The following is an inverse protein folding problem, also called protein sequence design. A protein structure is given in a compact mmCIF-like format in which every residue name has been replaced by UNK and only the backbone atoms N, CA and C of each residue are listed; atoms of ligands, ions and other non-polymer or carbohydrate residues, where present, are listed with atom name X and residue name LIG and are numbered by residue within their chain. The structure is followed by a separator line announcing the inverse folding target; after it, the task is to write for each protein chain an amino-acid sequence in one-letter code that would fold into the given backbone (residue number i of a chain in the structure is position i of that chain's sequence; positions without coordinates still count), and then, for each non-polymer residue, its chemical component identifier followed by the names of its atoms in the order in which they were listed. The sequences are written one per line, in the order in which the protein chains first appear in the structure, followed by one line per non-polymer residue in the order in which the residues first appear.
data_IF_349920200711
#
_entry.id   IF_349920200711
#
_cell.length_a   1.000
_cell.length_b   1.000
_cell.length_c   1.000
_cell.angle_alpha   90.00
_cell.angle_beta   90.00
_cell.angle_gamma   90.00
#
_symmetry.space_group_name_H-M   'P 1'
#
loop_
_entity.id
_entity.type
_entity.pdbx_description
1 polymer ?
#
# COMPACT_ATOMS: atom_id res chain seq x y z
N UNK A 1 11.13 -29.23 18.01
CA UNK A 1 10.19 -28.39 18.71
C UNK A 1 10.41 -27.59 18.76
N UNK A 2 10.12 -25.76 18.48
CA UNK A 2 10.56 -24.91 18.68
C UNK A 2 11.01 -24.11 19.88
N UNK A 3 9.77 -24.44 20.43
CA UNK A 3 9.82 -23.58 22.09
C UNK A 3 10.60 -23.62 22.76
N UNK A 4 10.78 -23.23 23.97
CA UNK A 4 11.80 -23.02 25.36
C UNK A 4 11.68 -24.50 25.56
N UNK A 5 12.83 -25.15 26.28
CA UNK A 5 12.39 -25.79 27.04
C UNK A 5 12.17 -25.40 28.70
N UNK A 6 11.54 -26.21 29.49
CA UNK A 6 11.11 -25.70 30.72
C UNK A 6 12.37 -25.93 32.14
N UNK A 7 13.33 -27.15 31.27
CA UNK A 7 14.18 -27.97 31.91
C UNK A 7 15.87 -27.51 31.39
N UNK A 8 15.58 -26.41 30.25
CA UNK A 8 16.79 -25.87 29.52
C UNK A 8 17.66 -24.55 31.04
N UNK A 9 18.60 -24.97 30.66
CA UNK A 9 19.97 -24.85 31.59
C UNK A 9 20.40 -23.01 30.96
N UNK A 10 19.43 -22.57 30.00
CA UNK A 10 19.83 -21.48 29.36
C UNK A 10 18.47 -20.24 29.88
N UNK A 11 18.78 -19.62 30.43
CA UNK A 11 18.34 -18.26 31.71
C UNK A 11 17.64 -17.14 29.92
N UNK A 12 16.05 -17.27 29.65
CA UNK A 12 15.91 -16.15 29.06
C UNK A 12 16.16 -17.55 27.39
N UNK A 13 16.27 -18.16 27.59
CA UNK A 13 16.20 -19.23 26.41
C UNK A 13 14.41 -18.90 25.47
N UNK A 14 14.41 -17.88 24.09
CA UNK A 14 13.92 -17.65 23.67
C UNK A 14 13.17 -18.06 22.46
N UNK A 15 12.40 -17.91 21.88
CA UNK A 15 11.81 -18.23 20.63
C UNK A 15 10.63 -17.57 20.17
N UNK A 16 10.69 -17.11 18.86
CA UNK A 16 9.68 -16.11 18.14
C UNK A 16 9.00 -16.79 17.63
N UNK A 17 7.74 -17.15 17.49
CA UNK A 17 6.40 -17.67 16.43
C UNK A 17 6.50 -16.58 15.20
N UNK A 18 6.93 -16.24 14.23
CA UNK A 18 6.31 -15.41 13.16
C UNK A 18 5.11 -15.59 12.83
N UNK A 19 4.12 -17.00 12.92
CA UNK A 19 3.32 -17.23 12.00
C UNK A 19 1.73 -16.36 13.15
N UNK A 20 2.57 -16.27 14.65
CA UNK A 20 1.31 -15.99 15.72
C UNK A 20 1.39 -14.30 16.15
N UNK A 21 3.30 -13.91 15.45
CA UNK A 21 3.90 -12.86 16.46
C UNK A 21 4.26 -12.88 17.73
N UNK A 22 4.41 -14.39 18.03
CA UNK A 22 4.54 -14.74 19.65
C UNK A 22 5.97 -14.89 20.25
N UNK A 23 6.28 -13.90 21.15
CA UNK A 23 7.36 -14.22 21.99
C UNK A 23 7.56 -15.32 22.87
N UNK A 24 8.09 -16.44 22.86
CA UNK A 24 8.12 -17.03 24.01
C UNK A 24 9.29 -17.09 24.64
N UNK A 25 9.05 -17.15 25.99
CA UNK A 25 10.82 -17.02 26.81
C UNK A 25 10.15 -17.68 27.92
N UNK A 26 11.42 -18.60 28.29
CA UNK A 26 11.78 -18.94 29.66
C UNK A 26 12.09 -18.18 31.07
N UNK A 27 11.49 -18.14 31.81
CA UNK A 27 11.67 -17.30 33.15
C UNK A 27 11.69 -18.25 34.09
N UNK A 28 12.87 -18.29 34.71
CA UNK A 28 13.48 -19.26 35.75
C UNK A 28 14.41 -18.38 36.77
N UNK A 29 13.85 -18.23 38.21
CA UNK A 29 14.42 -18.00 39.20
C UNK A 29 14.04 -16.43 39.44
N UNK A 30 15.63 -15.76 39.87
CA UNK A 30 15.13 -14.19 40.45
C UNK A 30 15.85 -13.24 39.70
N UNK A 31 17.06 -14.04 38.29
CA UNK A 31 17.48 -12.84 37.64
C UNK A 31 16.66 -12.44 36.46
N UNK A 32 16.51 -11.40 36.71
CA UNK A 32 15.78 -10.41 35.57
C UNK A 32 16.07 -10.99 33.60
N UNK A 33 15.48 -11.15 32.81
CA UNK A 33 15.26 -11.29 31.69
C UNK A 33 15.39 -10.13 30.86
N UNK A 34 16.33 -9.45 29.93
CA UNK A 34 16.43 -8.13 29.23
C UNK A 34 16.05 -9.34 27.78
N UNK A 35 14.66 -8.52 27.52
CA UNK A 35 14.78 -8.64 25.56
C UNK A 35 15.96 -7.35 24.84
N UNK A 36 16.54 -8.19 24.22
CA UNK A 36 16.80 -7.47 22.66
C UNK A 36 16.51 -7.46 21.77
N UNK A 37 15.52 -6.68 21.10
CA UNK A 37 15.10 -6.14 19.62
C UNK A 37 16.25 -5.58 18.62
N UNK A 38 15.78 -5.92 17.39
CA UNK A 38 16.50 -5.47 16.20
C UNK A 38 15.62 -5.03 15.31
N UNK A 39 15.42 -4.27 14.63
CA UNK A 39 14.92 -4.03 13.08
C UNK A 39 14.95 -4.88 11.71
N UNK A 40 14.39 -5.70 11.32
CA UNK A 40 14.20 -6.81 10.33
C UNK A 40 13.55 -6.50 9.11
N UNK A 41 13.73 -6.75 8.02
CA UNK A 41 12.67 -7.22 6.92
C UNK A 41 12.46 -8.56 6.71
N UNK A 42 11.21 -8.91 6.97
CA UNK A 42 10.89 -10.59 6.16
C UNK A 42 10.23 -9.95 5.13
N UNK A 43 10.93 -11.26 4.07
CA UNK A 43 10.20 -11.35 2.36
C UNK A 43 10.20 -13.01 2.88
N UNK A 44 9.08 -13.13 2.10
CA UNK A 44 8.23 -13.94 0.91
C UNK A 44 8.19 -14.24 -0.21
N UNK A 45 9.39 -15.07 -0.61
CA UNK A 45 8.81 -15.24 -2.64
C UNK A 45 8.07 -16.11 -2.58
N UNK A 46 7.59 -16.41 -3.47
CA UNK A 46 6.21 -16.80 -4.25
C UNK A 46 6.91 -17.43 -5.85
N UNK A 47 7.72 -18.80 -6.10
CA UNK A 47 8.91 -18.94 -7.19
C UNK A 47 7.70 -20.15 -7.60
N UNK A 48 7.65 -19.57 -9.37
CA UNK A 48 7.01 -20.98 -10.09
C UNK A 48 7.40 -22.10 -9.75
N UNK A 49 7.24 -23.25 -10.64
CA UNK A 49 7.79 -24.45 -10.27
C UNK A 49 9.45 -24.87 -11.11
N UNK A 50 10.49 -24.09 -9.81
CA UNK A 50 11.64 -25.03 -10.17
C UNK A 50 11.74 -26.12 -9.00
N UNK A 51 12.40 -27.27 -9.44
CA UNK A 51 13.25 -28.25 -8.36
C UNK A 51 14.26 -27.55 -7.55
N UNK A 52 13.41 -27.93 -6.76
CA UNK A 52 14.36 -28.17 -4.96
C UNK A 52 16.02 -27.65 -5.13
N UNK A 53 16.21 -28.93 -6.05
CA UNK A 53 17.83 -29.25 -6.64
C UNK A 53 18.09 -27.65 -7.17
N UNK A 54 17.82 -27.17 -8.04
CA UNK A 54 17.85 -26.40 -8.93
C UNK A 54 17.92 -24.65 -7.79
N UNK A 55 17.06 -24.85 -7.08
CA UNK A 55 17.03 -23.94 -5.56
C UNK A 55 18.26 -23.92 -5.04
N UNK A 56 18.57 -24.75 -4.12
CA UNK A 56 19.59 -25.13 -3.38
C UNK A 56 20.80 -24.96 -4.20
N UNK A 57 21.09 -25.43 -5.64
CA UNK A 57 22.12 -25.47 -6.24
C UNK A 57 22.47 -23.82 -7.03
N UNK A 58 21.68 -22.85 -6.37
CA UNK A 58 21.44 -21.24 -6.46
C UNK A 58 22.18 -20.93 -4.75
N UNK A 59 23.58 -20.96 -5.28
CA UNK A 59 24.22 -20.13 -4.16
C UNK A 59 24.42 -19.36 -4.92
N UNK A 60 23.57 -18.47 -6.07
CA UNK A 60 23.51 -17.69 -6.54
C UNK A 60 22.00 -16.72 -5.61
N UNK A 61 21.29 -17.16 -5.16
CA UNK A 61 19.73 -16.00 -4.74
C UNK A 61 20.43 -15.09 -3.68
N UNK A 62 21.14 -15.68 -2.17
CA UNK A 62 21.94 -14.55 -1.24
C UNK A 62 22.81 -13.52 -2.46
N UNK A 63 23.09 -14.24 -2.65
CA UNK A 63 24.58 -13.06 -3.62
C UNK A 63 23.99 -12.46 -4.46
N UNK A 64 23.09 -13.11 -5.01
CA UNK A 64 22.76 -11.93 -6.09
C UNK A 64 21.60 -10.64 -5.36
N UNK A 65 21.07 -11.19 -4.36
CA UNK A 65 20.12 -10.62 -3.76
C UNK A 65 21.14 -9.23 -2.77
N UNK A 66 22.19 -9.73 -2.71
CA UNK A 66 23.17 -9.20 -1.95
C UNK A 66 23.74 -7.83 -2.87
N UNK A 67 24.22 -8.70 -4.14
CA UNK A 67 25.23 -7.71 -5.23
C UNK A 67 23.66 -6.64 -5.62
N UNK A 68 22.43 -6.89 -5.49
CA UNK A 68 21.71 -5.97 -6.21
C UNK A 68 21.19 -4.82 -5.14
N UNK A 69 20.84 -5.58 -3.87
CA UNK A 69 20.60 -4.53 -2.75
C UNK A 69 21.38 -3.52 -2.18
N UNK A 70 23.22 -3.96 -3.09
CA UNK A 70 24.12 -3.33 -1.86
C UNK A 70 24.77 -3.86 -0.56
N UNK A 71 23.88 -4.98 -0.37
CA UNK A 71 24.45 -5.17 1.28
C UNK A 71 25.44 -6.63 1.19
N UNK A 72 26.06 -6.75 2.33
CA UNK A 72 26.59 -7.79 2.92
C UNK A 72 26.00 -8.85 2.72
N UNK A 73 26.54 -10.11 2.41
CA UNK A 73 25.47 -11.63 2.11
C UNK A 73 25.51 -11.65 3.59
N UNK A 74 25.98 -11.36 4.94
CA UNK A 74 25.88 -12.04 5.95
C UNK A 74 25.08 -11.45 6.40
N UNK A 75 24.07 -10.24 6.04
CA UNK A 75 22.79 -9.29 6.25
C UNK A 75 21.88 -10.01 6.10
N UNK A 76 21.68 -10.79 5.20
CA UNK A 76 20.71 -12.07 4.83
C UNK A 76 20.77 -13.03 4.70
N UNK A 77 19.16 -13.74 5.93
CA UNK A 77 19.17 -14.81 6.09
C UNK A 77 18.21 -15.76 5.60
N UNK A 78 18.33 -17.36 5.10
CA UNK A 78 17.28 -17.91 4.81
C UNK A 78 16.50 -18.75 5.86
N UNK A 79 15.19 -18.17 6.35
CA UNK A 79 14.41 -18.68 7.84
C UNK A 79 13.67 -19.37 7.29
N UNK A 80 13.12 -19.92 6.17
CA UNK A 80 12.26 -21.25 5.99
C UNK A 80 11.89 -21.00 4.49
N UNK A 81 11.93 -22.38 3.98
CA UNK A 81 11.77 -22.82 2.51
C UNK A 81 10.73 -23.72 2.70
N UNK A 82 9.48 -23.56 1.89
CA UNK A 82 8.20 -24.34 1.74
C UNK A 82 7.72 -24.50 0.60
N UNK A 83 7.79 -26.05 0.65
CA UNK A 83 7.78 -27.23 -1.11
C UNK A 83 5.82 -26.31 -1.04
N UNK A 84 5.69 -26.14 -2.14
CA UNK A 84 3.63 -26.09 -2.23
C UNK A 84 3.26 -27.24 -1.51
N UNK A 85 2.13 -27.49 -1.37
CA UNK A 85 1.69 -28.87 -1.16
C UNK A 85 0.87 -29.33 -2.37
N UNK A 86 0.96 -30.81 -2.76
CA UNK A 86 0.48 -31.81 -3.75
C UNK A 86 0.38 -33.34 -3.37
N UNK A 87 -0.99 -33.42 -3.83
CA UNK A 87 -1.46 -35.26 -2.99
C UNK A 87 -1.19 -35.31 -4.53
N UNK A 88 -0.64 -35.16 -5.62
CA UNK A 88 -0.45 -35.74 -6.62
C UNK A 88 1.37 -35.26 -7.45
N UNK A 89 2.18 -36.42 -6.62
CA UNK A 89 3.64 -36.22 -7.02
C UNK A 89 4.31 -36.38 -8.38
N UNK A 90 3.60 -35.30 -9.38
CA UNK A 90 3.86 -35.56 -10.45
C UNK A 90 4.23 -34.10 -11.60
N UNK A 91 3.38 -32.99 -10.69
CA UNK A 91 3.29 -32.07 -10.90
C UNK A 91 4.44 -30.55 -10.44
N UNK A 92 5.12 -29.97 -11.04
CA UNK A 92 6.20 -28.83 -10.96
C UNK A 92 5.44 -27.78 -9.99
N UNK A 93 5.90 -28.14 -8.61
CA UNK A 93 5.04 -27.30 -7.66
C UNK A 93 5.62 -26.13 -7.23
N UNK A 94 5.30 -24.79 -6.97
CA UNK A 94 5.35 -23.38 -6.47
C UNK A 94 6.53 -23.71 -5.18
N UNK A 95 6.85 -22.68 -5.07
CA UNK A 95 8.46 -23.02 -4.18
C UNK A 95 7.86 -21.62 -3.34
N UNK A 96 7.94 -21.42 -1.79
CA UNK A 96 7.74 -20.46 -1.00
C UNK A 96 8.81 -20.16 -0.50
N UNK A 97 9.50 -19.26 -0.22
CA UNK A 97 10.90 -19.18 0.54
C UNK A 97 10.97 -18.00 1.05
N UNK A 98 11.27 -17.85 2.40
CA UNK A 98 11.36 -17.20 3.74
C UNK A 98 12.58 -16.76 3.45
N UNK A 99 12.79 -15.14 3.55
CA UNK A 99 13.90 -14.50 4.29
C UNK A 99 14.30 -13.30 5.57
N UNK A 100 14.78 -13.28 5.91
CA UNK A 100 15.57 -12.23 6.91
C UNK A 100 16.57 -11.06 6.18
N UNK A 101 15.92 -10.17 6.36
CA UNK A 101 17.15 -8.98 5.84
C UNK A 101 17.21 -7.87 7.06
N UNK A 102 18.21 -8.74 7.62
CA UNK A 102 18.88 -7.49 9.39
C UNK A 102 20.17 -7.87 9.82
N UNK A 103 20.30 -7.25 10.78
CA UNK A 103 21.90 -7.37 11.47
C UNK A 103 20.95 -8.58 12.72
N UNK A 104 21.36 -9.67 12.77
CA UNK A 104 21.13 -10.38 14.00
C UNK A 104 20.78 -9.70 15.44
N UNK A 105 19.80 -10.09 16.26
CA UNK A 105 19.49 -9.13 17.62
C UNK A 105 20.73 -9.67 17.95
N UNK A 106 21.45 -8.85 18.65
CA UNK A 106 22.77 -8.59 19.40
C UNK A 106 22.27 -9.60 20.93
N UNK A 107 23.45 -10.10 21.50
CA UNK A 107 23.34 -11.14 22.65
C UNK A 107 24.16 -10.08 23.58
N UNK A 108 24.52 -8.78 23.37
CA UNK A 108 24.68 -8.03 24.83
C UNK A 108 23.88 -6.37 24.06
N UNK A 109 24.58 -5.97 25.30
CA UNK A 109 24.19 -4.38 24.96
C UNK A 109 25.74 -4.15 24.55
N UNK A 110 25.71 -3.57 23.75
CA UNK A 110 26.84 -2.18 23.09
C UNK A 110 26.74 -1.51 22.87
N UNK A 111 26.79 -0.22 23.18
CA UNK A 111 26.74 1.48 22.81
C UNK A 111 27.31 1.26 21.43
N UNK A 112 28.43 0.54 20.65
CA UNK A 112 28.46 0.51 19.36
C UNK A 112 27.43 0.42 18.47
N UNK A 113 27.08 1.25 17.81
CA UNK A 113 26.06 1.36 16.75
C UNK A 113 26.47 1.17 14.66
N UNK A 114 28.19 1.03 15.06
CA UNK A 114 29.07 0.94 13.85
C UNK A 114 28.64 0.01 13.31
N UNK A 115 28.49 -0.27 11.53
CA UNK A 115 27.65 -0.84 10.80
C UNK A 115 26.55 -1.95 11.27
N UNK A 116 25.47 -0.95 11.98
CA UNK A 116 24.34 -1.67 11.85
C UNK A 116 23.42 -0.90 11.35
N UNK A 117 22.71 -1.68 10.81
CA UNK A 117 21.53 -1.37 9.20
C UNK A 117 20.86 -0.61 10.21
N UNK A 118 20.19 0.88 9.55
CA UNK A 118 19.50 1.69 9.88
C UNK A 118 17.90 1.11 9.37
N UNK A 119 16.91 1.90 10.22
CA UNK A 119 15.32 1.60 9.81
C UNK A 119 15.61 2.47 8.10
N UNK A 120 16.37 3.23 8.18
CA UNK A 120 16.43 3.90 6.89
C UNK A 120 16.70 3.01 4.97
N UNK A 121 17.66 2.29 5.94
CA UNK A 121 18.53 1.30 4.84
C UNK A 121 17.34 0.61 4.41
N UNK A 122 17.16 -0.17 5.52
CA UNK A 122 15.58 -1.59 5.88
C UNK A 122 14.91 -0.80 5.08
N UNK A 123 14.21 0.44 4.66
CA UNK A 123 13.32 0.95 4.02
C UNK A 123 13.59 1.50 2.68
N UNK A 124 14.54 1.16 2.49
CA UNK A 124 15.07 1.12 0.84
C UNK A 124 15.48 0.12 0.36
N UNK A 125 16.02 -0.90 1.12
CA UNK A 125 15.40 -2.16 0.64
C UNK A 125 14.37 -2.83 0.48
N UNK A 126 13.85 -2.43 1.08
CA UNK A 126 12.42 -2.78 1.09
C UNK A 126 11.62 -2.02 -0.25
N UNK A 127 12.00 -0.95 -0.27
CA UNK A 127 11.41 -0.40 -1.52
C UNK A 127 11.91 -0.76 -3.53
N UNK A 128 13.66 -0.98 -2.88
CA UNK A 128 13.85 -1.37 -4.09
C UNK A 128 13.59 -2.95 -4.50
N UNK A 129 13.76 -3.73 -3.43
CA UNK A 129 12.71 -5.40 -4.03
C UNK A 129 11.33 -5.15 -4.46
N UNK A 130 10.90 -4.37 -3.95
CA UNK A 130 9.08 -4.15 -4.11
C UNK A 130 9.03 -2.93 -5.80
N UNK A 131 10.31 -2.78 -6.42
CA UNK A 131 9.93 -2.60 -7.59
C UNK A 131 10.63 -2.46 -8.58
N UNK A 132 11.73 -3.55 -7.79
CA UNK A 132 11.87 -4.77 -9.19
C UNK A 132 11.35 -5.80 -9.17
N UNK A 133 10.36 -6.06 -8.09
CA UNK A 133 9.02 -7.21 -8.55
C UNK A 133 7.49 -6.17 -9.19
N UNK A 134 7.84 -5.27 -8.97
CA UNK A 134 6.58 -4.22 -9.87
C UNK A 134 6.59 -4.44 -11.24
N UNK A 135 8.20 -4.14 -11.48
CA UNK A 135 8.50 -3.72 -12.93
C UNK A 135 9.20 -5.03 -13.78
N UNK A 136 9.27 -6.27 -12.77
CA UNK A 136 9.35 -7.45 -13.34
C UNK A 136 10.71 -7.28 -13.91
N UNK A 137 11.50 -6.51 -13.63
CA UNK A 137 12.90 -6.95 -13.46
C UNK A 137 13.99 -8.21 -12.96
N UNK A 138 12.83 -8.74 -11.99
CA UNK A 138 13.38 -9.96 -10.73
C UNK A 138 14.03 -10.82 -11.43
N UNK A 139 13.82 -11.63 -12.97
CA UNK A 139 14.63 -12.21 -13.59
C UNK A 139 15.92 -11.91 -13.86
N UNK A 140 15.92 -10.93 -14.57
CA UNK A 140 17.46 -10.22 -14.85
C UNK A 140 18.12 -9.82 -13.80
N UNK A 141 17.53 -9.27 -12.67
CA UNK A 141 18.33 -8.81 -11.26
C UNK A 141 18.52 -10.56 -10.60
N UNK A 142 17.84 -11.34 -10.58
CA UNK A 142 17.81 -12.03 -8.94
C UNK A 142 18.20 -13.86 -9.90
N UNK A 143 17.78 -13.73 -11.26
CA UNK A 143 18.15 -15.51 -11.88
C UNK A 143 16.97 -15.97 -11.83
N UNK A 144 15.62 -15.53 -11.21
CA UNK A 144 14.28 -16.52 -11.57
C UNK A 144 13.58 -15.52 -11.68
N UNK A 145 12.63 -16.07 -12.02
CA UNK A 145 10.74 -14.98 -12.22
C UNK A 145 10.15 -15.07 -10.57
N UNK A 146 9.65 -14.19 -10.37
CA UNK A 146 8.82 -13.99 -9.23
C UNK A 146 7.62 -14.10 -9.54
N UNK A 147 7.09 -14.81 -8.76
CA UNK A 147 5.24 -14.60 -9.27
C UNK A 147 4.73 -13.46 -8.30
N UNK A 148 5.06 -13.70 -6.89
CA UNK A 148 4.82 -12.81 -5.92
C UNK A 148 5.52 -12.67 -4.81
N UNK A 149 5.51 -11.81 -4.07
CA UNK A 149 6.42 -11.51 -2.82
C UNK A 149 5.64 -10.60 -1.88
N UNK A 150 5.67 -11.20 -0.59
CA UNK A 150 5.09 -10.24 0.81
C UNK A 150 6.21 -9.80 1.26
N UNK A 151 6.54 -8.37 1.57
CA UNK A 151 7.37 -7.75 2.69
C UNK A 151 6.48 -7.29 3.71
N UNK A 152 8.03 -7.53 5.00
CA UNK A 152 7.08 -7.02 6.00
C UNK A 152 7.36 -5.41 6.11
N UNK A 153 6.94 -4.24 6.44
CA UNK A 153 7.83 -3.16 6.43
C UNK A 153 9.10 -3.34 7.93
N UNK A 154 10.08 -2.79 8.21
CA UNK A 154 10.80 -2.91 9.44
C UNK A 154 10.26 -1.80 10.19
N UNK A 155 9.92 -2.55 11.57
CA UNK A 155 9.49 -1.83 12.80
C UNK A 155 10.75 -0.55 13.38
N UNK A 156 10.13 0.62 13.67
CA UNK A 156 11.12 1.67 14.23
C UNK A 156 11.34 1.13 15.79
N UNK A 157 12.57 1.59 16.17
CA UNK A 157 13.31 1.04 17.70
C UNK A 157 12.03 2.00 18.50
N UNK A 158 11.65 1.59 19.77
CA UNK A 158 11.44 1.88 20.66
C UNK A 158 11.78 3.18 21.34
N UNK A 159 13.09 3.50 20.89
CA UNK A 159 13.86 4.79 21.07
C UNK A 159 13.75 5.76 19.80
N UNK A 160 12.83 5.31 18.93
CA UNK A 160 12.61 6.32 17.74
C UNK A 160 11.08 6.64 17.84
N UNK A 161 11.41 8.50 17.66
CA UNK A 161 10.24 8.63 17.77
C UNK A 161 8.71 8.61 16.83
N UNK A 162 9.36 7.88 15.40
CA UNK A 162 8.20 6.93 15.03
C UNK A 162 7.30 6.04 15.87
N UNK A 163 8.14 5.11 16.89
CA UNK A 163 8.00 4.21 17.63
C UNK A 163 6.35 4.50 18.20
N UNK A 164 5.82 5.70 18.40
CA UNK A 164 4.70 6.60 18.82
C UNK A 164 3.28 5.97 18.35
N UNK A 165 4.01 6.03 16.95
CA UNK A 165 2.52 5.75 15.89
C UNK A 165 2.45 4.08 15.64
N UNK A 166 3.27 3.75 16.04
CA UNK A 166 2.92 2.07 16.37
C UNK A 166 2.84 1.55 17.07
N UNK A 167 3.02 1.92 18.06
CA UNK A 167 2.72 1.69 19.60
C UNK A 167 0.87 1.91 20.16
N UNK A 168 0.56 3.46 19.39
CA UNK A 168 -0.69 3.57 19.47
C UNK A 168 -1.42 2.71 18.94
N UNK A 169 -1.11 1.57 17.20
CA UNK A 169 -2.13 0.76 16.84
C UNK A 169 -2.37 -0.59 17.00
N UNK A 170 -4.01 -0.50 17.47
CA UNK A 170 -4.17 -2.13 17.95
C UNK A 170 -3.32 -3.39 17.76
N UNK A 171 -3.12 -4.13 18.92
CA UNK A 171 -2.14 -5.19 18.14
C UNK A 171 -3.04 -5.82 18.59
N UNK A 172 -2.90 -6.28 16.87
CA UNK A 172 -3.96 -8.24 16.41
C UNK A 172 -3.07 -9.01 16.05
N UNK A 173 -3.43 -10.07 16.41
CA UNK A 173 -2.67 -11.64 16.66
C UNK A 173 -2.60 -11.83 14.81
N UNK A 174 -3.20 -11.86 14.34
CA UNK A 174 -3.74 -12.04 13.09
C UNK A 174 -3.59 -11.30 11.84
N UNK A 175 -3.39 -10.64 11.88
CA UNK A 175 -2.97 -9.18 11.13
C UNK A 175 -1.89 -8.21 11.00
N UNK A 176 -0.62 -9.01 10.77
CA UNK A 176 0.21 -8.13 10.80
C UNK A 176 -0.07 -7.63 9.45
N UNK A 177 0.40 -6.02 9.00
CA UNK A 177 0.69 -5.27 7.64
C UNK A 177 1.54 -5.97 7.29
N UNK A 178 0.89 -6.76 6.41
CA UNK A 178 2.24 -7.71 4.94
C UNK A 178 1.85 -6.81 3.79
N UNK A 179 2.48 -6.34 3.11
CA UNK A 179 2.39 -5.70 1.71
C UNK A 179 2.58 -7.24 0.79
N UNK A 180 1.98 -7.10 0.09
CA UNK A 180 1.62 -7.89 -1.32
C UNK A 180 2.06 -7.27 -2.43
N UNK A 181 3.01 -7.69 -3.36
CA UNK A 181 4.00 -7.20 -4.18
C UNK A 181 3.65 -7.99 -4.94
N UNK A 182 3.59 -7.68 -6.52
CA UNK A 182 3.66 -8.13 -7.48
C UNK A 182 3.71 -7.58 -8.82
N UNK A 183 4.00 -8.20 -9.94
CA UNK A 183 4.49 -7.54 -11.29
C UNK A 183 2.83 -7.02 -11.09
N UNK A 184 3.07 -5.36 -11.66
CA UNK A 184 1.62 -4.72 -12.08
C UNK A 184 0.98 -5.19 -13.26
N UNK A 185 0.23 -5.86 -13.72
CA UNK A 185 -0.65 -6.04 -15.17
C UNK A 185 -1.51 -4.80 -15.81
N UNK A 186 -2.02 -4.05 -14.51
CA UNK A 186 -2.73 -3.12 -15.16
C UNK A 186 -3.06 -2.20 -14.10
N UNK A 187 -3.84 -1.28 -14.37
CA UNK A 187 -4.51 -0.02 -12.88
C UNK A 187 -5.80 0.34 -13.52
N UNK A 188 -6.45 0.49 -12.70
CA UNK A 188 -8.02 0.30 -12.63
C UNK A 188 -8.54 1.98 -12.19
N UNK A 189 -9.75 2.49 -12.64
CA UNK A 189 -9.97 3.96 -12.36
C UNK A 189 -11.00 3.52 -11.44
N UNK A 190 -11.02 3.44 -9.98
CA UNK A 190 -12.21 2.86 -9.11
C UNK A 190 -13.42 4.61 -9.18
N UNK A 191 -12.62 5.70 -8.87
CA UNK A 191 -13.41 7.03 -8.84
C UNK A 191 -13.28 7.56 -10.07
N UNK A 192 -13.59 7.85 -10.75
CA UNK A 192 -13.96 8.71 -12.16
C UNK A 192 -13.73 10.08 -11.86
N UNK A 193 -12.96 10.69 -12.11
CA UNK A 193 -13.09 12.21 -11.93
C UNK A 193 -14.01 13.09 -12.68
N UNK A 194 -15.09 13.92 -12.03
CA UNK A 194 -15.56 14.37 -12.37
C UNK A 194 -15.69 16.07 -12.47
N UNK A 195 -15.54 16.58 -14.09
CA UNK A 195 -14.74 18.20 -14.41
C UNK A 195 -15.86 19.11 -13.11
N UNK A 196 -15.46 20.18 -12.38
CA UNK A 196 -16.26 21.32 -12.06
C UNK A 196 -15.70 22.47 -12.91
N UNK A 197 -15.75 24.06 -12.84
CA UNK A 197 -15.59 25.02 -13.33
C UNK A 197 -14.34 24.56 -13.79
N UNK A 198 -13.94 25.12 -14.94
CA UNK A 198 -12.45 25.72 -15.41
C UNK A 198 -11.51 26.34 -14.31
N UNK A 199 -10.22 25.68 -13.87
CA UNK A 199 -9.58 26.04 -13.23
C UNK A 199 -9.83 25.60 -11.05
N UNK A 200 -10.93 25.22 -11.41
CA UNK A 200 -11.50 24.78 -9.66
C UNK A 200 -10.80 23.41 -9.82
N UNK A 201 -10.75 22.26 -8.53
CA UNK A 201 -10.22 20.89 -8.38
C UNK A 201 -11.59 20.61 -8.85
N UNK A 202 -11.54 19.06 -9.58
CA UNK A 202 -12.55 18.32 -9.83
C UNK A 202 -13.43 18.01 -8.81
N UNK A 203 -14.47 18.17 -8.69
CA UNK A 203 -15.67 18.14 -8.12
C UNK A 203 -15.74 16.55 -7.37
N UNK A 204 -15.29 15.63 -8.45
CA UNK A 204 -15.19 13.89 -7.55
C UNK A 204 -13.32 13.86 -8.29
N UNK A 205 -12.55 13.58 -7.25
CA UNK A 205 -11.40 13.62 -7.30
C UNK A 205 -11.01 11.94 -8.24
N UNK A 206 -10.01 11.61 -8.86
CA UNK A 206 -9.82 10.04 -9.42
C UNK A 206 -8.88 9.55 -8.50
N UNK A 207 -9.28 8.28 -8.41
CA UNK A 207 -8.91 7.51 -7.54
C UNK A 207 -8.50 6.11 -8.32
N UNK A 208 -7.28 5.69 -8.70
CA UNK A 208 -6.59 4.89 -9.19
C UNK A 208 -6.06 3.40 -8.07
N UNK A 209 -5.97 2.21 -8.28
CA UNK A 209 -5.81 1.05 -8.50
C UNK A 209 -4.95 0.10 -8.98
N UNK A 210 -3.63 -0.29 -8.06
CA UNK A 210 -2.88 -1.07 -9.22
C UNK A 210 -3.47 -2.14 -8.75
N UNK A 211 -2.98 -3.57 -10.08
CA UNK A 211 -3.76 -4.58 -9.60
C UNK A 211 -2.29 -5.51 -10.51
N UNK A 212 -2.04 -6.71 -9.97
CA UNK A 212 -2.09 -7.88 -10.56
C UNK A 212 -2.69 -8.34 -11.62
N UNK A 213 -2.09 -9.71 -12.32
CA UNK A 213 -3.05 -10.70 -13.18
C UNK A 213 -4.40 -11.09 -12.73
N UNK A 214 -4.73 -11.40 -11.26
CA UNK A 214 -5.47 -11.78 -10.78
C UNK A 214 -6.68 -11.10 -10.30
N UNK A 215 -6.16 -9.71 -10.33
CA UNK A 215 -6.58 -8.44 -9.85
C UNK A 215 -6.65 -8.46 -8.58
N UNK A 216 -5.92 -8.97 -7.43
CA UNK A 216 -5.36 -8.55 -6.14
C UNK A 216 -4.56 -7.26 -6.35
N UNK A 217 -4.95 -6.42 -5.19
CA UNK A 217 -3.78 -5.40 -5.20
C UNK A 217 -2.45 -5.46 -4.59
N UNK A 218 -1.89 -4.39 -5.65
CA UNK A 218 -0.26 -4.69 -4.91
C UNK A 218 0.26 -3.81 -4.70
N UNK A 219 0.66 -3.71 -3.77
CA UNK A 219 1.15 -2.56 -2.36
C UNK A 219 2.49 -1.69 -3.36
N UNK A 220 2.31 -0.90 -4.63
CA UNK A 220 2.92 -0.32 -5.00
C UNK A 220 3.77 1.23 -3.97
N UNK A 221 3.03 1.67 -2.96
CA UNK A 221 3.12 2.69 -1.82
C UNK A 221 4.81 1.87 -1.19
N UNK A 222 4.81 0.95 -1.30
CA UNK A 222 6.09 0.38 -0.32
C UNK A 222 7.44 1.27 -1.60
N UNK A 223 7.27 1.29 -2.46
CA UNK A 223 8.71 2.12 -3.41
C UNK A 223 8.30 3.24 -3.57
N UNK A 224 9.02 3.99 -4.31
CA UNK A 224 9.20 5.44 -4.72
C UNK A 224 8.45 5.61 -6.12
N UNK A 225 7.81 4.95 -6.65
CA UNK A 225 6.92 4.73 -7.84
C UNK A 225 5.83 5.63 -7.69
N UNK A 226 5.68 6.48 -8.72
CA UNK A 226 4.32 7.53 -8.51
C UNK A 226 3.53 7.34 -9.70
N UNK A 227 2.08 7.43 -9.75
CA UNK A 227 1.23 7.60 -10.49
C UNK A 227 1.64 8.87 -11.32
N UNK A 228 1.45 9.31 -12.63
CA UNK A 228 1.27 10.56 -13.64
C UNK A 228 -0.59 10.53 -14.03
N UNK A 229 -0.33 11.75 -13.69
CA UNK A 229 -1.65 12.03 -14.71
C UNK A 229 -1.62 12.84 -15.70
N UNK A 230 -1.86 12.42 -16.92
CA UNK A 230 -1.68 13.39 -18.48
C UNK A 230 -3.25 13.52 -18.98
N UNK A 231 -3.38 14.95 -19.35
CA UNK A 231 -4.71 15.38 -19.93
C UNK A 231 -4.93 14.68 -21.82
N UNK A 232 -5.84 14.21 -22.13
CA UNK A 232 -6.00 13.56 -23.72
C UNK A 232 -7.37 14.19 -24.02
N UNK A 233 -7.28 14.74 -25.20
CA UNK A 233 -7.80 15.24 -25.83
C UNK A 233 -9.11 14.07 -26.66
N UNK A 234 -10.12 13.67 -27.59
CA UNK A 234 -10.98 13.43 -27.98
C UNK A 234 -10.23 12.49 -29.09
N UNK A 235 -9.57 12.98 -29.89
CA UNK A 235 -8.41 12.31 -30.61
C UNK A 235 -6.92 11.29 -30.20
N UNK A 236 -7.40 11.54 -28.86
CA UNK A 236 -6.13 10.46 -28.42
C UNK A 236 -4.60 11.84 -27.79
N UNK A 237 -5.00 12.68 -28.71
CA UNK A 237 -3.69 13.70 -28.21
C UNK A 237 -3.31 14.12 -27.06
N UNK A 238 -2.42 14.03 -26.40
CA UNK A 238 -2.07 14.65 -25.34
C UNK A 238 -2.03 15.79 -25.77
N UNK A 239 -2.76 16.73 -24.33
CA UNK A 239 -3.08 18.30 -24.20
C UNK A 239 -2.33 19.03 -23.23
N UNK A 240 -1.97 20.47 -22.91
CA UNK A 240 -1.80 21.05 -22.17
C UNK A 240 -3.20 21.26 -21.16
N UNK A 241 -2.96 21.38 -19.61
CA UNK A 241 -4.56 21.93 -19.10
C UNK A 241 -5.08 21.12 -18.19
N UNK A 242 -4.24 20.16 -17.46
CA UNK A 242 -3.76 19.55 -16.33
C UNK A 242 -3.43 20.45 -15.53
N UNK A 243 -4.03 20.87 -14.34
CA UNK A 243 -3.06 21.34 -12.92
C UNK A 243 -3.14 20.87 -11.43
N UNK A 244 -2.58 21.25 -10.53
CA UNK A 244 -2.38 20.75 -9.32
C UNK A 244 -1.65 19.40 -9.16
N UNK A 245 -1.44 18.88 -8.24
CA UNK A 245 -0.32 17.60 -8.34
C UNK A 245 -0.46 16.84 -9.22
N UNK A 246 -0.06 16.76 -10.38
CA UNK A 246 -0.50 15.87 -11.19
C UNK A 246 0.86 14.46 -11.18
N UNK A 247 1.36 14.25 -10.50
CA UNK A 247 2.58 12.94 -10.05
C UNK A 247 1.65 13.19 -8.43
N UNK A 248 1.99 11.73 -7.81
CA UNK A 248 1.70 11.25 -7.07
C UNK A 248 2.28 10.05 -6.31
N UNK A 249 2.64 10.09 -5.48
CA UNK A 249 2.71 8.66 -5.05
C UNK A 249 1.65 7.59 -4.59
N UNK A 250 1.66 6.23 -3.85
CA UNK A 250 0.94 5.08 -4.03
C UNK A 250 0.97 5.20 -2.57
N UNK A 251 -0.49 4.74 -1.42
CA UNK A 251 -0.41 4.51 -0.90
C UNK A 251 -1.21 3.23 -0.68
N UNK A 252 -0.17 1.66 -0.19
CA UNK A 252 -0.78 0.27 -0.88
C UNK A 252 -0.75 0.47 -2.32
N UNK A 253 -2.19 -0.28 -2.80
CA UNK A 253 -2.30 -0.02 -3.97
C UNK A 253 -2.94 1.05 -4.44
N UNK A 254 -3.46 1.72 -3.42
CA UNK A 254 -3.77 3.20 -4.33
C UNK A 254 -3.19 4.23 -4.44
N UNK A 255 -3.60 5.51 -5.79
CA UNK A 255 -3.25 6.32 -5.64
C UNK A 255 -4.13 7.65 -5.79
N UNK A 256 -4.63 8.13 -4.79
CA UNK A 256 -5.53 9.28 -4.50
C UNK A 256 -5.27 10.77 -4.97
N UNK A 257 -5.64 11.10 -6.12
CA UNK A 257 -5.34 12.72 -5.99
C UNK A 257 -6.58 13.40 -5.49
N UNK A 258 -6.27 14.73 -5.10
CA UNK A 258 -7.01 15.49 -4.28
C UNK A 258 -7.06 16.80 -4.85
N UNK A 259 -5.85 17.17 -5.94
CA UNK A 259 -6.57 18.91 -6.26
C UNK A 259 -6.03 18.59 -7.97
N UNK A 260 -6.53 17.33 -8.48
CA UNK A 260 -6.15 17.77 -10.11
C UNK A 260 -7.38 19.03 -10.75
N UNK A 261 -7.10 19.67 -11.15
CA UNK A 261 -7.45 21.06 -12.33
C UNK A 261 -7.75 20.72 -13.20
N UNK A 262 -8.52 21.54 -13.93
CA UNK A 262 -8.46 21.34 -15.57
C UNK A 262 -8.76 23.14 -15.94
N UNK A 263 -7.89 23.73 -16.54
CA UNK A 263 -8.07 24.80 -16.76
C UNK A 263 -8.81 25.45 -18.27
N UNK A 264 -8.57 24.16 -18.93
CA UNK A 264 -9.36 24.40 -20.40
C UNK A 264 -10.56 24.04 -20.29
N UNK A 265 -11.40 24.34 -21.57
CA UNK A 265 -12.70 23.69 -21.73
C UNK A 265 -12.82 22.99 -22.95
N UNK A 266 -13.56 22.03 -23.49
CA UNK A 266 -13.65 20.85 -24.08
C UNK A 266 -14.33 19.58 -23.95
N UNK A 267 -15.07 18.62 -24.92
CA UNK A 267 -15.77 18.14 -24.89
C UNK A 267 -14.97 16.54 -25.46
N UNK A 268 -15.71 15.63 -24.65
CA UNK A 268 -14.71 14.62 -24.18
C UNK A 268 -12.71 13.79 -24.17
N UNK A 269 -12.83 14.81 -23.31
CA UNK A 269 -11.32 14.44 -22.76
C UNK A 269 -11.29 13.43 -21.62
N UNK A 270 -10.44 12.95 -21.73
CA UNK A 270 -9.56 12.14 -20.99
C UNK A 270 -8.44 12.33 -19.94
N UNK A 271 -8.39 11.38 -18.77
CA UNK A 271 -7.28 11.85 -18.17
C UNK A 271 -6.38 10.30 -18.18
N UNK A 272 -5.25 10.00 -18.79
CA UNK A 272 -4.34 9.11 -18.69
C UNK A 272 -3.44 8.82 -17.41
N UNK A 273 -3.53 7.80 -17.01
CA UNK A 273 -2.41 7.77 -15.88
C UNK A 273 -1.40 7.16 -15.92
N UNK A 274 -0.17 7.30 -15.66
CA UNK A 274 0.69 6.49 -16.14
C UNK A 274 1.79 5.69 -14.95
N UNK A 275 1.71 4.76 -14.77
CA UNK A 275 2.69 3.63 -13.95
C UNK A 275 4.39 3.72 -14.07
N UNK A 276 5.43 3.93 -13.64
CA UNK A 276 6.61 3.46 -14.46
C UNK A 276 6.80 3.89 -16.01
N UNK A 277 5.93 4.60 -16.52
CA UNK A 277 5.91 4.62 -18.16
C UNK A 277 5.83 3.48 -19.12
N UNK A 278 5.17 2.51 -18.44
CA UNK A 278 4.66 1.42 -18.47
C UNK A 278 3.38 1.22 -18.87
N UNK A 279 3.02 1.24 -17.35
CA UNK A 279 1.77 0.82 -17.34
C UNK A 279 0.27 1.79 -17.37
N UNK A 280 -0.50 1.93 -18.14
CA UNK A 280 -1.20 3.21 -18.59
C UNK A 280 -3.06 2.76 -18.27
N UNK A 281 -3.76 3.69 -17.62
CA UNK A 281 -5.26 3.47 -17.94
C UNK A 281 -5.88 4.75 -18.07
N UNK A 282 -7.00 4.73 -18.57
CA UNK A 282 -7.86 5.93 -18.77
C UNK A 282 -8.69 5.78 -17.89
N UNK A 283 -9.48 7.00 -18.05
CA UNK A 283 -10.50 7.37 -17.19
C UNK A 283 -11.45 7.17 -18.56
N UNK A 284 -12.79 7.48 -17.55
CA UNK A 284 -14.03 7.54 -18.79
C UNK A 284 -13.80 9.42 -19.20
N UNK A 285 -14.76 9.52 -20.27
CA UNK A 285 -14.86 11.10 -21.45
C UNK A 285 -15.48 12.18 -19.64
N UNK A 286 -14.38 12.97 -19.53
CA UNK A 286 -14.67 14.34 -19.16
C UNK A 286 -15.75 15.42 -20.23
N UNK A 287 -16.74 15.78 -19.79
CA UNK A 287 -17.33 17.06 -20.46
C UNK A 287 -16.98 18.02 -19.33
N UNK A 288 -16.02 19.03 -20.43
CA UNK A 288 -15.82 20.06 -19.28
C UNK A 288 -16.31 21.37 -19.31
N UNK A 289 -17.31 21.74 -18.74
CA UNK A 289 -18.36 22.57 -18.76
C UNK A 289 -17.68 24.01 -19.38
N UNK A 290 -18.55 24.72 -20.38
CA UNK A 290 -18.24 25.88 -20.96
C UNK A 290 -18.60 26.83 -20.18
N UNK A 291 -17.33 28.21 -20.37
CA UNK A 291 -17.59 29.26 -19.51
C UNK A 291 -18.60 30.28 -20.13
N UNK A 292 -19.69 30.20 -19.43
CA UNK A 292 -20.60 31.08 -19.11
C UNK A 292 -20.40 32.67 -18.93
N UNK A 293 -19.80 33.29 -19.98
CA UNK A 293 -19.88 34.60 -20.08
C UNK A 293 -21.19 35.39 -20.05
N UNK A 294 -21.33 35.74 -18.76
CA UNK A 294 -22.51 36.48 -18.68
C UNK A 294 -21.75 37.69 -19.04
N UNK A 295 -22.31 38.29 -20.14
CA UNK A 295 -21.69 39.79 -20.16
C UNK A 295 -23.05 40.66 -19.48
N UNK A 296 -22.83 40.86 -18.49
CA UNK A 296 -23.76 41.83 -17.67
C UNK A 296 -23.40 42.77 -17.70
N UNK A 297 -24.30 43.46 -18.93
CA UNK A 297 -24.60 44.46 -19.92
C UNK A 297 -25.62 45.43 -18.60
N UNK A 298 -25.43 46.41 -18.20
CA UNK A 298 -26.52 47.28 -17.29
C UNK A 298 -27.62 47.84 -17.78
N UNK A 299 -28.58 47.48 -17.42
CA UNK A 299 -29.72 48.40 -17.62
C UNK A 299 -30.52 48.71 -16.48
N UNK A 300 -30.78 50.04 -15.64
CA UNK A 300 -31.22 50.44 -14.44
C UNK A 300 -32.43 50.52 -14.87
N UNK A 301 -33.73 49.34 -14.35
CA UNK A 301 -34.99 50.58 -14.12
C UNK A 301 -35.59 50.10 -13.02
N UNK A 302 -36.08 50.87 -12.16
CA UNK A 302 -36.52 50.64 -10.89
C UNK A 302 -37.81 49.42 -11.08
N UNK A 303 -38.11 48.56 -10.01
CA UNK A 303 -39.22 48.67 -9.34
C UNK A 303 -39.26 47.83 -8.23
N UNK A 304 -40.02 48.55 -7.04
CA UNK A 304 -40.06 47.82 -5.94
C UNK A 304 -41.63 46.74 -5.54
N UNK A 305 -41.52 45.69 -5.66
CA UNK A 305 -42.50 44.76 -4.58
C UNK A 305 -41.86 43.82 -4.22
N UNK A 306 -42.40 43.63 -2.77
CA UNK A 306 -42.70 42.99 -1.65
C UNK A 306 -43.39 41.42 -2.35
N UNK A 307 -43.18 40.32 -2.63
CA UNK A 307 -44.38 39.21 -2.40
C UNK A 307 -43.26 37.67 -2.23
N UNK A 308 -43.73 37.30 -0.44
CA UNK A 308 -43.64 36.10 0.07
C UNK A 308 -43.23 35.34 -0.75
N UNK A 309 -41.74 34.41 -0.26
CA UNK A 309 -41.70 33.11 -1.14
C UNK A 309 -42.74 32.22 -0.61
N UNK A 310 -43.22 31.41 -1.77
CA UNK A 310 -43.75 29.87 -1.34
C UNK A 310 -43.27 28.99 -1.76
N UNK A 311 -42.86 27.87 -0.77
CA UNK A 311 -41.83 27.13 -0.61
C UNK A 311 -42.81 25.78 -1.66
N UNK A 312 -42.21 25.53 -3.01
CA UNK A 312 -42.64 24.59 -3.63
C UNK A 312 -41.88 23.46 -3.01
N UNK A 313 -42.43 22.29 -2.01
CA UNK A 313 -41.47 21.47 -1.78
C UNK A 313 -41.76 20.45 -3.42
N UNK A 314 -40.96 19.50 -3.86
CA UNK A 314 -40.70 19.13 -4.82
C UNK A 314 -40.61 17.19 -4.37
N UNK A 315 -41.84 16.51 -3.79
CA UNK A 315 -41.59 15.34 -3.24
C UNK A 315 -41.39 14.61 -4.83
N UNK A 316 -40.02 13.84 -4.80
CA UNK A 316 -39.67 12.84 -5.86
C UNK A 316 -40.12 11.43 -5.13
N UNK A 317 -40.43 10.71 -5.57
CA UNK A 317 -40.89 9.41 -5.29
C UNK A 317 -39.63 8.25 -5.16
N UNK A 318 -39.05 8.07 -4.46
CA UNK A 318 -37.83 6.98 -4.52
C UNK A 318 -38.70 5.43 -4.69
N UNK A 319 -38.79 4.73 -5.77
CA UNK A 319 -39.21 3.60 -6.25
C UNK A 319 -38.59 2.61 -5.80
N UNK A 320 -38.01 2.08 -4.33
CA UNK A 320 -37.60 0.91 -3.99
C UNK A 320 -38.39 -0.81 -5.17
N UNK A 321 -36.70 -1.06 -5.98
CA UNK A 321 -36.64 -2.22 -6.25
C UNK A 321 -35.66 -2.89 -5.36
N UNK A 322 -35.95 -3.79 -4.64
CA UNK A 322 -35.25 -4.90 -4.09
C UNK A 322 -35.42 -5.81 -4.14
N UNK A 323 -34.29 -6.49 -5.16
CA UNK A 323 -33.73 -7.82 -5.41
C UNK A 323 -32.42 -8.07 -5.66
N UNK A 324 -32.41 -9.01 -4.45
CA UNK A 324 -31.28 -9.09 -3.72
C UNK A 324 -29.99 -9.73 -4.69
N UNK A 325 -28.94 -9.67 -4.08
CA UNK A 325 -28.03 -11.01 -3.65
C UNK A 325 -26.73 -9.91 -2.72
N UNK A 326 -26.95 -10.30 -1.23
CA UNK A 326 -26.10 -10.77 -0.50
C UNK A 326 -24.58 -10.76 -0.50
N UNK A 327 -23.52 -10.27 0.49
CA UNK A 327 -22.34 -10.14 0.40
C UNK A 327 -21.37 -9.21 0.13
N UNK A 328 -20.81 -8.10 0.67
CA UNK A 328 -19.77 -7.88 1.74
C UNK A 328 -20.22 -6.66 2.16
N UNK A 329 -20.14 -6.65 3.59
CA UNK A 329 -20.31 -5.11 4.47
C UNK A 329 -19.08 -4.64 4.83
N UNK A 330 -18.39 -3.57 4.12
CA UNK A 330 -17.09 -2.49 5.19
C UNK A 330 -18.23 -1.37 4.96
N UNK A 331 -18.04 -0.95 6.50
CA UNK A 331 -18.76 0.01 6.46
C UNK A 331 -18.06 0.57 7.57
N UNK A 332 -17.07 1.70 7.48
CA UNK A 332 -16.02 2.60 7.63
C UNK A 332 -17.26 3.97 8.75
N UNK A 333 -18.21 3.90 9.73
CA UNK A 333 -18.56 4.81 10.30
C UNK A 333 -17.84 6.10 11.04
N UNK A 334 -17.77 6.79 10.68
CA UNK A 334 -17.22 8.16 11.05
C UNK A 334 -18.32 9.01 11.29
N UNK A 335 -19.01 9.23 12.30
CA UNK A 335 -19.86 10.02 12.68
C UNK A 335 -19.54 11.06 14.22
N UNK A 336 -19.10 12.20 14.16
CA UNK A 336 -19.10 12.88 15.28
C UNK A 336 -19.81 13.13 15.74
N UNK A 337 -21.13 12.92 16.97
CA UNK A 337 -22.32 14.09 17.30
C UNK A 337 -21.59 13.99 18.61
N UNK A 338 -21.48 15.35 19.24
CA UNK A 338 -21.50 15.85 20.68
C UNK A 338 -22.80 16.96 20.95
N UNK A 339 -23.29 16.00 21.51
CA UNK A 339 -24.70 16.95 22.25
C UNK A 339 -24.17 16.81 23.30
N UNK A 340 -24.57 18.53 23.86
CA UNK A 340 -23.79 19.31 24.75
C UNK A 340 -25.29 18.71 25.70
N UNK A 341 -26.03 18.18 27.23
CA UNK A 341 -26.33 18.58 27.91
C UNK A 341 -26.62 18.61 29.29
N UNK A 342 -26.81 19.94 29.58
CA UNK A 342 -26.65 20.60 30.96
C UNK A 342 -27.38 19.85 32.25
N UNK A 343 -26.53 19.45 33.15
CA UNK A 343 -27.49 19.01 34.16
C UNK A 343 -27.74 19.86 35.31
N UNK A 344 -28.59 20.67 35.83
CA UNK A 344 -28.79 21.53 36.87
C UNK A 344 -29.74 20.55 37.64
N UNK A 345 -29.26 21.17 39.10
CA UNK A 345 -29.76 20.79 40.18
C UNK A 345 -31.67 20.37 40.39
N UNK A 346 -31.58 18.98 41.01
CA UNK A 346 -32.28 19.22 42.20
C UNK A 346 -31.70 17.79 43.30
#
# INVERSE_FOLDING_TARGET
QFLPNLNSTVLGENYFDRTYQMLYLLVKGTIPVEIHTTAVIFVSFQLPAVTEDDFYSSHNLVRNLALFLKIPSDKIRVSKIIPGESLRRKRSMGLTVELEIGDPPPQFISNDTAGQMQLSELQKIAGSLGQAVITGKTSSILGFNISSMSITNPIPSPSDSAWIKVAAQPVERFAFPVHHVAFVSSLSVITQPVAAQPGQPFSQQPSVKAVDSDGNCVSVGITSLTLKAILKDSNNNQISGLSGNTTIPFSSCWANYTDLTVLRTGKNCKIEFILDDAVRVESGPLSLPAQSVSSGGGDSSSDRASAVGTTAQIMAPVICCLMGRVLLLEAFMATVLILNIHLGYN
#
